data_IF_972502498302
#
_entry.id   IF_972502498302
#
_cell.length_a   1.000
_cell.length_b   1.000
_cell.length_c   1.000
_cell.angle_alpha   90.00
_cell.angle_beta   90.00
_cell.angle_gamma   90.00
#
_symmetry.space_group_name_H-M   'P 1'
#
loop_
_entity.id
_entity.type
_entity.pdbx_description
1 polymer ?
#
# COMPACT_ATOMS: atom_id res chain seq x y z
N UNK A 1 -36.32 -4.36 -6.53
CA UNK A 1 -36.58 -2.80 -7.66
C UNK A 1 -36.15 -1.47 -7.04
N UNK A 2 -36.76 -1.22 -6.09
CA UNK A 2 -36.98 0.40 -5.50
C UNK A 2 -35.59 0.61 -5.00
N UNK A 3 -35.07 -0.15 -4.24
CA UNK A 3 -33.49 0.13 -3.86
C UNK A 3 -32.12 0.37 -4.66
N UNK A 4 -32.57 -0.65 -5.47
CA UNK A 4 -31.78 -0.47 -7.15
C UNK A 4 -31.95 0.42 -7.87
N UNK A 5 -33.21 1.00 -8.39
CA UNK A 5 -33.61 2.20 -8.87
C UNK A 5 -33.26 3.08 -7.87
N UNK A 6 -32.99 3.61 -6.69
CA UNK A 6 -32.90 4.52 -5.87
C UNK A 6 -31.42 4.74 -6.04
N UNK A 7 -30.29 3.36 -6.17
CA UNK A 7 -29.09 3.58 -6.09
C UNK A 7 -28.57 3.99 -7.57
N UNK A 8 -29.30 3.48 -8.82
CA UNK A 8 -28.84 3.79 -9.97
C UNK A 8 -29.09 5.81 -9.64
N UNK A 9 -30.47 6.40 -9.20
CA UNK A 9 -30.56 7.54 -9.18
C UNK A 9 -29.58 8.32 -8.60
N UNK A 10 -29.38 7.88 -7.68
CA UNK A 10 -28.23 8.84 -6.57
C UNK A 10 -27.19 8.72 -7.34
N UNK A 11 -26.67 7.64 -7.82
CA UNK A 11 -25.62 7.21 -8.79
C UNK A 11 -25.39 8.19 -9.79
N UNK A 12 -26.51 8.53 -10.58
CA UNK A 12 -26.40 9.45 -11.82
C UNK A 12 -26.37 10.71 -11.54
N UNK A 13 -27.32 11.34 -10.28
CA UNK A 13 -27.32 12.56 -9.54
C UNK A 13 -25.84 13.35 -9.55
N UNK A 14 -25.02 11.68 -8.33
CA UNK A 14 -23.53 12.21 -8.21
C UNK A 14 -22.74 12.43 -9.26
N UNK A 15 -22.86 11.23 -10.12
CA UNK A 15 -22.21 11.87 -11.32
C UNK A 15 -22.81 11.73 -12.88
N UNK A 16 -22.93 13.52 -12.62
CA UNK A 16 -23.91 14.21 -14.25
C UNK A 16 -22.89 13.72 -15.40
N UNK A 17 -21.58 13.52 -15.22
CA UNK A 17 -20.73 13.47 -16.27
C UNK A 17 -20.70 12.24 -17.00
N UNK A 18 -21.44 11.69 -16.34
CA UNK A 18 -21.91 10.01 -17.08
C UNK A 18 -23.00 10.51 -18.08
N UNK A 19 -23.97 11.53 -18.19
CA UNK A 19 -24.93 11.94 -19.10
C UNK A 19 -24.72 12.99 -19.77
N UNK A 20 -23.47 13.95 -19.30
CA UNK A 20 -22.91 15.54 -19.43
C UNK A 20 -22.05 14.93 -20.62
N UNK A 21 -21.50 13.73 -21.29
CA UNK A 21 -20.08 13.48 -21.23
C UNK A 21 -20.24 11.86 -21.78
N UNK A 22 -20.84 11.49 -22.17
CA UNK A 22 -21.12 9.78 -22.65
C UNK A 22 -19.73 9.25 -23.17
N UNK A 23 -19.01 9.84 -24.18
CA UNK A 23 -18.20 9.21 -24.52
C UNK A 23 -17.13 9.06 -23.77
N UNK A 24 -16.72 9.93 -23.41
CA UNK A 24 -15.43 10.14 -22.18
C UNK A 24 -15.89 9.42 -21.07
N UNK A 25 -16.76 9.11 -20.25
CA UNK A 25 -17.69 8.61 -19.68
C UNK A 25 -17.58 6.52 -19.84
N UNK A 26 -18.25 6.37 -20.59
CA UNK A 26 -18.05 5.09 -21.52
C UNK A 26 -16.72 4.55 -21.55
N UNK A 27 -15.26 5.76 -22.18
CA UNK A 27 -14.38 4.92 -22.76
C UNK A 27 -13.42 5.19 -21.10
N UNK A 28 -14.00 5.87 -20.04
CA UNK A 28 -13.07 5.79 -18.48
C UNK A 28 -13.87 4.86 -18.10
N UNK A 29 -14.92 4.06 -17.93
CA UNK A 29 -15.61 3.05 -17.51
C UNK A 29 -15.06 1.73 -18.10
N UNK A 30 -14.51 1.85 -19.53
CA UNK A 30 -14.15 0.78 -19.79
C UNK A 30 -12.80 0.50 -19.62
N UNK A 31 -12.07 1.44 -19.52
CA UNK A 31 -10.72 1.73 -19.17
C UNK A 31 -10.28 1.01 -17.71
N UNK A 32 -11.47 1.38 -16.63
CA UNK A 32 -11.70 0.91 -15.37
C UNK A 32 -12.28 -0.44 -15.19
N UNK A 33 -12.76 -1.04 -16.15
CA UNK A 33 -13.26 -2.42 -16.17
C UNK A 33 -12.30 -3.21 -16.74
N UNK A 34 -11.37 -2.76 -17.80
CA UNK A 34 -10.06 -3.53 -18.18
C UNK A 34 -8.88 -3.70 -16.73
N UNK A 35 -8.84 -2.57 -16.26
CA UNK A 35 -7.60 -2.31 -15.60
C UNK A 35 -8.10 -3.49 -14.08
N UNK A 36 -9.12 -3.10 -14.07
CA UNK A 36 -9.80 -4.15 -12.77
C UNK A 36 -9.61 -5.07 -13.41
N UNK A 37 -9.78 -6.01 -14.22
CA UNK A 37 -9.52 -7.69 -14.69
C UNK A 37 -8.38 -7.85 -15.05
N UNK A 38 -7.71 -7.06 -15.66
CA UNK A 38 -6.24 -7.35 -16.07
C UNK A 38 -5.30 -7.35 -15.01
N UNK A 39 -4.97 -6.54 -13.89
CA UNK A 39 -3.94 -5.47 -13.26
C UNK A 39 -3.16 -4.98 -14.00
N UNK A 40 -1.85 -4.28 -13.45
CA UNK A 40 -0.87 -3.54 -14.01
C UNK A 40 0.53 -3.64 -13.13
N UNK A 41 0.85 -4.53 -12.30
CA UNK A 41 2.22 -4.05 -11.82
C UNK A 41 2.38 -5.91 -11.28
N UNK A 42 1.97 -6.89 -11.01
CA UNK A 42 2.11 -7.68 -10.20
C UNK A 42 1.01 -8.76 -10.15
N UNK A 43 1.17 -9.93 -10.64
CA UNK A 43 0.19 -10.85 -10.02
C UNK A 43 0.33 -11.23 -8.32
N UNK A 44 -0.65 -10.93 -7.46
CA UNK A 44 -0.52 -11.38 -6.23
C UNK A 44 -0.99 -12.54 -5.83
N UNK A 45 -1.51 -13.21 -6.68
CA UNK A 45 -2.41 -14.43 -6.63
C UNK A 45 -4.16 -14.05 -6.71
N UNK A 46 -4.56 -15.28 -5.70
CA UNK A 46 -6.12 -14.88 -5.85
C UNK A 46 -6.38 -13.76 -5.13
N UNK A 47 -7.23 -12.55 -4.99
CA UNK A 47 -7.70 -11.57 -4.67
C UNK A 47 -8.14 -11.72 -3.21
N UNK A 48 -8.97 -12.84 -2.78
CA UNK A 48 -9.87 -13.61 -1.86
C UNK A 48 -8.29 -13.69 -0.52
N UNK A 49 -7.49 -14.09 -1.22
CA UNK A 49 -6.25 -14.80 -0.65
C UNK A 49 -5.12 -13.44 -0.16
N UNK A 50 -4.98 -12.40 -1.13
CA UNK A 50 -4.01 -11.52 -0.68
C UNK A 50 -5.21 -10.38 0.56
N UNK A 51 -6.41 -10.60 0.28
CA UNK A 51 -6.88 -9.64 0.99
C UNK A 51 -7.51 -10.43 2.22
N UNK A 52 -7.48 -11.05 2.44
CA UNK A 52 -7.44 -12.25 3.92
C UNK A 52 -6.37 -12.35 4.25
N UNK A 53 -5.00 -12.55 3.88
CA UNK A 53 -3.70 -12.67 4.11
C UNK A 53 -2.66 -11.50 4.08
N UNK A 54 -3.13 -9.81 3.98
CA UNK A 54 -2.49 -8.97 3.59
C UNK A 54 -3.20 -7.95 4.18
N UNK A 55 -4.60 -7.70 3.36
CA UNK A 55 -5.42 -6.43 3.69
C UNK A 55 -5.81 -6.01 4.80
N UNK A 56 -6.47 -7.47 5.25
CA UNK A 56 -7.18 -7.88 6.43
C UNK A 56 -6.63 -7.76 7.46
N UNK A 57 -5.53 -8.44 6.98
CA UNK A 57 -4.22 -9.50 8.27
C UNK A 57 -4.06 -8.14 9.01
N UNK A 58 -3.32 -6.99 8.26
CA UNK A 58 -2.71 -6.21 8.69
C UNK A 58 -3.28 -5.21 8.80
N UNK A 59 -4.31 -4.83 8.37
CA UNK A 59 -5.56 -3.67 8.65
C UNK A 59 -6.20 -3.85 10.09
N UNK A 60 -6.36 -5.15 10.09
CA UNK A 60 -7.50 -5.26 11.48
C UNK A 60 -6.22 -6.22 12.57
N UNK A 61 -5.58 -6.45 12.67
CA UNK A 61 -4.72 -7.77 12.93
C UNK A 61 -4.99 -8.92 12.89
N UNK A 62 -4.00 -9.99 13.17
CA UNK A 62 -4.91 -11.57 13.38
C UNK A 62 -5.94 -11.93 13.88
N UNK A 63 -5.31 -11.83 16.01
CA UNK A 63 -7.15 -11.96 16.36
C UNK A 63 -8.02 -11.48 16.43
N UNK A 64 -7.93 -9.86 16.03
CA UNK A 64 -9.35 -9.20 15.69
C UNK A 64 -10.23 -10.11 14.27
N UNK A 65 -8.92 -9.92 13.42
CA UNK A 65 -9.48 -10.54 12.25
C UNK A 65 -10.23 -12.05 12.73
N UNK A 66 -9.57 -13.26 13.20
CA UNK A 66 -10.31 -14.29 13.56
C UNK A 66 -11.33 -14.03 14.00
N UNK A 67 -11.48 -12.97 15.05
CA UNK A 67 -12.85 -12.38 16.17
C UNK A 67 -14.13 -12.10 15.19
N UNK A 68 -13.78 -11.33 13.80
CA UNK A 68 -14.68 -10.65 13.06
C UNK A 68 -15.36 -12.03 12.13
N UNK A 69 -14.44 -12.89 11.54
CA UNK A 69 -15.01 -13.98 10.87
C UNK A 69 -15.47 -14.80 12.10
N UNK A 70 -15.62 -14.77 12.99
CA UNK A 70 -16.53 -15.88 13.65
C UNK A 70 -17.41 -15.17 13.90
N UNK A 71 -17.64 -13.92 14.10
CA UNK A 71 -18.91 -12.74 14.59
C UNK A 71 -19.58 -12.92 13.21
N UNK A 72 -18.97 -13.40 11.54
CA UNK A 72 -19.82 -13.04 10.61
C UNK A 72 -20.71 -14.35 10.98
N UNK A 73 -19.75 -15.54 10.97
CA UNK A 73 -20.15 -17.03 10.57
C UNK A 73 -21.56 -17.06 11.87
N UNK A 74 -21.27 -16.49 13.21
CA UNK A 74 -22.16 -16.46 14.04
C UNK A 74 -23.83 -15.78 14.26
N UNK A 75 -23.16 -14.46 13.47
CA UNK A 75 -24.45 -13.91 13.20
C UNK A 75 -25.17 -14.60 12.08
N UNK A 76 -24.59 -15.52 10.63
CA UNK A 76 -25.78 -15.96 9.66
C UNK A 76 -26.05 -16.95 10.35
N UNK A 77 -25.16 -18.08 11.14
CA UNK A 77 -26.31 -19.10 11.70
C UNK A 77 -27.20 -18.79 12.75
N UNK A 78 -27.20 -17.35 13.45
CA UNK A 78 -28.39 -17.12 14.70
C UNK A 78 -29.51 -16.54 13.57
N UNK A 79 -29.51 -16.19 12.69
CA UNK A 79 -30.11 -15.12 11.56
C UNK A 79 -30.46 -14.29 12.37
N UNK A 80 -29.69 -13.52 12.98
CA UNK A 80 -29.99 -12.21 13.12
C UNK A 80 -29.97 -11.09 12.89
N UNK A 81 -31.28 -10.38 12.69
CA UNK A 81 -31.15 -9.33 11.74
C UNK A 81 -30.39 -8.39 11.87
N UNK A 82 -29.83 -7.88 12.90
CA UNK A 82 -28.85 -6.82 12.56
C UNK A 82 -27.45 -7.30 11.99
N UNK A 83 -27.05 -8.30 12.24
CA UNK A 83 -25.70 -9.34 11.27
C UNK A 83 -26.42 -9.66 10.15
N UNK A 84 -27.78 -10.33 9.58
CA UNK A 84 -27.72 -10.33 8.74
C UNK A 84 -27.60 -9.00 7.30
N UNK A 85 -28.20 -7.83 8.54
CA UNK A 85 -28.01 -6.72 7.81
C UNK A 85 -26.98 -6.48 7.34
N UNK A 86 -25.57 -6.36 8.41
CA UNK A 86 -24.02 -5.91 8.15
C UNK A 86 -23.60 -7.22 7.09
N UNK A 87 -23.66 -8.45 7.12
CA UNK A 87 -23.67 -9.39 6.07
C UNK A 87 -24.29 -8.85 5.15
N UNK A 88 -25.42 -8.58 4.69
CA UNK A 88 -25.45 -8.23 3.36
C UNK A 88 -24.48 -6.96 2.20
N UNK A 89 -24.11 -6.23 2.97
CA UNK A 89 -22.74 -5.46 2.83
C UNK A 89 -21.61 -6.06 3.05
N UNK A 90 -21.14 -6.63 4.02
CA UNK A 90 -19.82 -7.13 4.01
C UNK A 90 -19.68 -8.72 3.30
N UNK A 91 -20.38 -9.28 2.95
CA UNK A 91 -19.96 -10.87 2.15
C UNK A 91 -20.35 -10.31 0.90
N UNK A 92 -21.19 -9.69 -0.14
CA UNK A 92 -20.56 -9.03 -1.42
C UNK A 92 -19.90 -8.60 -1.73
N UNK A 93 -19.55 -7.25 -0.58
CA UNK A 93 -18.61 -6.42 -0.71
C UNK A 93 -17.15 -7.28 -1.18
N UNK A 94 -17.05 -8.29 -0.10
CA UNK A 94 -15.82 -8.58 0.07
C UNK A 94 -14.99 -9.88 -1.46
N UNK A 95 -16.49 -10.24 -1.56
CA UNK A 95 -16.59 -11.24 -3.05
C UNK A 95 -16.48 -10.24 -4.12
N UNK A 96 -17.38 -9.18 -4.48
CA UNK A 96 -16.92 -8.29 -5.60
C UNK A 96 -15.05 -7.95 -5.63
N UNK A 97 -15.00 -7.64 -4.57
CA UNK A 97 -13.54 -6.76 -4.52
C UNK A 97 -12.68 -8.26 -4.72
N UNK A 98 -12.69 -9.09 -4.13
CA UNK A 98 -12.25 -10.53 -4.28
C UNK A 98 -12.54 -11.24 -5.78
N UNK A 99 -12.70 -10.52 -6.42
CA UNK A 99 -13.26 -10.84 -8.05
C UNK A 99 -12.17 -10.03 -9.10
N UNK A 100 -11.61 -9.06 -8.19
CA UNK A 100 -11.04 -8.17 -9.29
C UNK A 100 -9.56 -8.72 -9.38
N UNK A 101 -8.91 -8.39 -10.52
CA UNK A 101 -7.19 -8.34 -10.17
C UNK A 101 -6.26 -7.42 -9.83
N UNK A 102 -7.06 -6.13 -10.14
CA UNK A 102 -6.72 -4.48 -9.26
C UNK A 102 -6.95 -5.08 -8.11
N UNK A 103 -6.11 -5.51 -7.50
CA UNK A 103 -5.93 -5.57 -6.00
C UNK A 103 -5.17 -4.22 -5.03
N UNK A 104 -5.42 -3.68 -4.43
CA UNK A 104 -5.05 -2.94 -3.33
C UNK A 104 -5.42 -3.04 -1.69
N UNK A 105 -4.22 -2.99 -0.96
CA UNK A 105 -4.67 -3.15 0.40
C UNK A 105 -5.93 -2.18 1.07
N UNK A 106 -6.06 -1.14 0.52
CA UNK A 106 -7.12 0.22 0.57
C UNK A 106 -8.76 -0.62 0.04
N UNK A 107 -8.90 -1.08 -0.74
CA UNK A 107 -10.16 -1.45 -1.08
C UNK A 107 -10.81 -2.22 0.01
N UNK A 108 -9.93 -2.43 1.23
CA UNK A 108 -10.53 -3.44 2.07
C UNK A 108 -11.00 -2.41 3.38
N UNK A 109 -10.77 -1.10 3.42
CA UNK A 109 -11.36 -0.01 4.09
C UNK A 109 -12.66 -0.16 4.54
N UNK A 110 -13.17 0.23 3.41
CA UNK A 110 -14.69 0.39 4.20
C UNK A 110 -15.58 -0.94 4.74
N UNK A 111 -14.36 -1.82 4.77
CA UNK A 111 -15.14 -3.25 5.34
C UNK A 111 -14.50 -3.92 6.91
N UNK A 112 -13.73 -2.73 7.12
CA UNK A 112 -12.74 -2.49 8.52
C UNK A 112 -14.40 -2.19 9.67
N UNK A 113 -14.97 -1.35 10.01
CA UNK A 113 -15.88 -0.53 10.81
C UNK A 113 -17.30 -1.76 10.53
N UNK A 114 -17.28 -2.63 9.87
CA UNK A 114 -18.37 -3.66 9.76
C UNK A 114 -17.78 -4.99 10.54
N UNK A 115 -16.46 -5.06 10.14
CA UNK A 115 -15.63 -6.72 10.50
C UNK A 115 -15.43 -6.19 12.15
N UNK A 116 -15.34 -4.94 12.53
CA UNK A 116 -14.63 -4.55 14.27
C UNK A 116 -16.50 -4.78 14.64
N UNK A 117 -17.38 -4.49 13.81
CA UNK A 117 -18.99 -4.75 14.88
C UNK A 117 -19.54 -5.99 15.04
N UNK A 118 -19.03 -6.98 13.59
CA UNK A 118 -18.88 -8.74 13.67
C UNK A 118 -18.25 -9.10 15.03
N UNK A 119 -17.01 -8.45 15.38
CA UNK A 119 -15.82 -9.00 16.19
C UNK A 119 -16.60 -8.99 17.60
N UNK A 120 -17.25 -7.16 17.69
CA UNK A 120 -17.92 -6.89 18.85
C UNK A 120 -18.80 -7.49 19.42
N UNK A 121 -19.94 -7.66 18.08
CA UNK A 121 -20.69 -8.85 18.39
C UNK A 121 -20.76 -10.07 19.06
N UNK A 122 -19.63 -10.96 18.31
CA UNK A 122 -18.89 -12.53 19.05
C UNK A 122 -18.38 -11.78 20.52
N UNK A 123 -17.86 -10.64 20.66
CA UNK A 123 -17.26 -10.73 22.29
C UNK A 123 -18.41 -10.78 23.32
N UNK A 124 -19.35 -10.00 22.86
CA UNK A 124 -20.52 -9.21 23.95
C UNK A 124 -21.23 -10.80 23.70
N UNK A 125 -21.50 -11.35 22.99
CA UNK A 125 -22.15 -12.65 23.25
C UNK A 125 -21.72 -13.41 23.84
N UNK A 126 -20.30 -13.40 24.00
CA UNK A 126 -19.41 -14.58 24.66
C UNK A 126 -19.53 -14.17 26.46
N UNK A 127 -19.37 -12.68 26.45
CA UNK A 127 -19.78 -12.06 27.65
C UNK A 127 -20.79 -12.04 28.12
N UNK A 128 -21.74 -11.96 27.77
CA UNK A 128 -23.49 -12.27 28.49
C UNK A 128 -23.85 -13.78 28.84
N UNK A 129 -22.86 -14.98 28.03
CA UNK A 129 -23.19 -16.29 28.22
C UNK A 129 -22.21 -16.74 29.52
N UNK A 130 -20.81 -15.74 29.45
CA UNK A 130 -19.74 -15.96 30.86
C UNK A 130 -20.17 -15.04 32.26
N UNK A 131 -21.27 -14.18 31.98
CA UNK A 131 -21.52 -13.78 33.34
C UNK A 131 -22.16 -14.35 33.97
N UNK A 132 -23.30 -15.33 33.82
CA UNK A 132 -24.19 -16.25 34.30
C UNK A 132 -23.28 -17.26 34.61
N UNK A 133 -22.21 -17.06 34.65
CA UNK A 133 -21.05 -18.44 34.89
C UNK A 133 -19.94 -17.77 35.90
N UNK A 134 -19.68 -16.61 36.00
CA UNK A 134 -18.50 -15.91 36.62
C UNK A 134 -17.35 -16.13 36.09
N UNK A 135 -17.43 -16.03 34.93
CA UNK A 135 -16.20 -16.55 33.88
C UNK A 135 -16.16 -14.95 32.84
N UNK A 136 -16.89 -13.87 33.28
CA UNK A 136 -16.44 -12.69 32.57
C UNK A 136 -15.27 -12.19 32.20
N UNK A 137 -14.38 -12.22 33.14
CA UNK A 137 -12.97 -12.14 32.87
C UNK A 137 -12.48 -12.79 31.48
N UNK A 138 -12.84 -14.08 30.65
CA UNK A 138 -12.42 -14.46 29.63
C UNK A 138 -12.41 -13.56 28.08
N UNK A 139 -13.71 -13.10 27.89
CA UNK A 139 -14.13 -12.51 27.01
C UNK A 139 -13.81 -11.20 27.55
N UNK A 140 -12.95 -10.51 28.45
CA UNK A 140 -12.56 -9.21 28.77
C UNK A 140 -11.17 -9.32 28.18
N UNK A 141 -10.56 -10.53 29.04
CA UNK A 141 -9.19 -10.59 28.62
C UNK A 141 -9.14 -11.15 26.56
N UNK A 142 -9.99 -11.47 26.49
CA UNK A 142 -9.59 -12.06 25.13
C UNK A 142 -10.24 -10.81 24.14
N UNK A 143 -10.71 -9.94 24.82
CA UNK A 143 -10.72 -8.63 23.63
C UNK A 143 -9.90 -7.57 23.84
N UNK A 144 -8.78 -7.64 25.10
CA UNK A 144 -7.87 -6.85 25.57
C UNK A 144 -6.50 -7.50 24.38
N UNK A 145 -6.17 -9.25 24.70
CA UNK A 145 -5.50 -9.11 23.79
C UNK A 145 -5.98 -9.01 22.07
N UNK A 146 -7.11 -9.20 21.92
CA UNK A 146 -6.87 -8.94 20.13
C UNK A 146 -6.91 -7.36 19.83
N UNK A 147 -6.72 -6.18 20.48
CA UNK A 147 -6.33 -5.17 20.44
C UNK A 147 -5.08 -4.75 20.25
N UNK A 148 -4.24 -6.22 20.90
CA UNK A 148 -2.48 -5.53 21.10
C UNK A 148 -2.54 -4.91 20.02
N UNK A 149 -2.31 -6.31 19.03
CA UNK A 149 -1.69 -6.01 17.60
C UNK A 149 -2.48 -5.09 16.79
N UNK A 150 -3.62 -4.38 16.46
CA UNK A 150 -3.66 -3.19 16.16
C UNK A 150 -3.41 -1.64 16.50
N UNK A 151 -3.34 -2.07 17.73
CA UNK A 151 -2.72 -0.65 18.23
C UNK A 151 -1.68 -0.92 18.22
N UNK A 152 -0.43 -1.34 18.18
CA UNK A 152 0.91 -1.44 18.15
C UNK A 152 1.45 -0.96 16.85
N UNK A 153 0.37 -1.69 15.61
CA UNK A 153 0.81 -1.10 14.43
C UNK A 153 -0.10 0.00 14.15
N UNK A 154 -1.16 0.72 14.69
CA UNK A 154 -1.36 2.20 15.03
C UNK A 154 0.08 3.36 15.22
N UNK A 155 0.31 2.70 16.28
CA UNK A 155 1.35 3.33 17.33
C UNK A 155 2.81 3.63 16.10
N UNK A 156 2.58 2.60 15.43
CA UNK A 156 4.21 2.33 13.85
C UNK A 156 3.64 3.01 13.05
N UNK A 157 2.26 2.71 12.51
CA UNK A 157 1.91 4.00 11.54
C UNK A 157 2.53 5.68 11.87
N UNK A 158 1.56 5.91 12.91
CA UNK A 158 2.08 7.40 13.40
C UNK A 158 3.04 7.76 13.63
N UNK A 159 4.60 6.98 14.24
CA UNK A 159 5.64 7.16 14.09
C UNK A 159 6.27 7.67 12.84
N UNK A 160 5.83 6.86 11.85
CA UNK A 160 6.52 6.79 10.72
C UNK A 160 5.91 7.90 9.82
N UNK A 161 4.85 8.30 9.71
CA UNK A 161 3.90 9.67 9.19
C UNK A 161 4.50 10.46 8.87
N UNK A 162 4.89 10.86 11.16
CA UNK A 162 5.83 12.77 11.33
C UNK A 162 7.29 12.26 10.61
N UNK A 163 7.62 11.44 10.08
CA UNK A 163 9.04 11.71 9.66
C UNK A 163 8.85 11.39 8.21
N UNK A 164 10.01 12.58 7.38
CA UNK A 164 9.56 13.06 6.33
C UNK A 164 10.55 11.62 5.43
N UNK A 165 9.75 10.80 4.10
CA UNK A 165 9.75 10.09 3.36
C UNK A 165 11.27 10.33 3.00
N UNK A 166 12.41 8.96 2.37
CA UNK A 166 13.40 9.46 2.10
C UNK A 166 13.56 10.09 0.81
N UNK A 167 12.62 9.89 -0.18
CA UNK A 167 12.64 10.69 -1.62
C UNK A 167 12.46 12.27 -1.30
N UNK A 168 11.81 12.55 -0.12
CA UNK A 168 11.60 13.76 -0.03
C UNK A 168 13.48 14.62 0.29
N UNK A 169 13.52 13.77 1.07
CA UNK A 169 15.18 13.67 1.50
C UNK A 169 16.23 14.11 0.80
N UNK A 170 16.03 13.26 -0.40
CA UNK A 170 16.60 13.17 -1.73
C UNK A 170 16.10 14.68 -3.07
N UNK A 171 15.19 15.11 -2.29
CA UNK A 171 14.23 16.14 -3.36
C UNK A 171 15.20 17.41 -2.14
N UNK A 172 15.38 17.30 -1.24
CA UNK A 172 16.15 18.38 -0.34
C UNK A 172 17.10 18.76 -0.20
N UNK A 173 18.25 17.36 -0.95
CA UNK A 173 19.29 17.53 -0.92
C UNK A 173 20.01 17.84 -2.53
N UNK A 174 19.01 17.70 -2.99
CA UNK A 174 19.21 18.36 -4.77
C UNK A 174 18.39 19.46 -4.94
N UNK A 175 17.90 20.08 -3.92
CA UNK A 175 18.06 21.67 -3.73
C UNK A 175 19.43 21.96 -3.10
N UNK A 176 20.25 21.65 -2.72
CA UNK A 176 21.38 22.79 -2.14
C UNK A 176 23.04 21.87 -3.18
N UNK A 177 22.45 21.57 -4.09
CA UNK A 177 23.64 21.12 -5.09
C UNK A 177 23.31 22.18 -6.30
N UNK A 178 25.11 23.15 -6.93
CA UNK A 178 25.17 24.08 -7.50
C UNK A 178 23.90 23.82 -8.65
N UNK A 179 23.10 24.98 -9.33
CA UNK A 179 21.90 25.10 -10.23
C UNK A 179 22.54 24.82 -11.50
N UNK A 180 21.80 24.35 -12.42
CA UNK A 180 22.55 23.55 -14.10
C UNK A 180 22.81 22.19 -13.76
N UNK A 181 22.61 21.48 -12.05
CA UNK A 181 22.88 20.10 -12.33
C UNK A 181 21.53 19.27 -12.70
N UNK A 182 21.46 18.41 -13.88
CA UNK A 182 20.46 17.83 -13.84
C UNK A 182 20.66 16.32 -13.11
N UNK A 183 19.67 15.50 -12.56
CA UNK A 183 19.39 14.03 -11.81
C UNK A 183 19.06 13.03 -12.48
N UNK A 184 19.21 11.86 -12.77
CA UNK A 184 18.71 10.77 -13.42
C UNK A 184 18.51 9.49 -12.73
N UNK A 185 17.62 8.94 -12.96
CA UNK A 185 17.41 7.48 -12.24
C UNK A 185 17.13 6.78 -13.23
N UNK A 186 16.67 5.37 -12.94
CA UNK A 186 15.96 4.12 -12.94
C UNK A 186 14.46 3.70 -12.63
N UNK A 187 14.16 2.63 -13.60
CA UNK A 187 12.75 1.97 -12.93
C UNK A 187 11.70 3.16 -13.40
N UNK A 188 10.58 2.52 -12.56
CA UNK A 188 9.21 2.98 -13.51
C UNK A 188 9.04 4.44 -12.73
N UNK A 189 8.51 5.68 -13.73
CA UNK A 189 8.30 6.73 -13.08
C UNK A 189 7.61 6.46 -12.14
N UNK A 190 6.93 6.13 -11.90
CA UNK A 190 5.99 5.71 -10.38
C UNK A 190 6.23 6.18 -9.38
N UNK A 191 7.76 5.52 -9.28
CA UNK A 191 8.79 5.55 -7.82
C UNK A 191 9.28 6.77 -7.03
N UNK A 192 8.97 8.48 -8.16
CA UNK A 192 8.90 9.20 -7.74
C UNK A 192 7.86 9.94 -8.07
N UNK A 193 6.68 10.09 -8.67
CA UNK A 193 5.57 10.57 -9.12
C UNK A 193 4.96 10.86 -7.66
N UNK A 194 4.90 9.75 -6.30
CA UNK A 194 3.75 10.24 -5.23
C UNK A 194 4.38 10.70 -4.78
N UNK A 195 5.91 11.62 -4.76
CA UNK A 195 6.20 13.00 -4.01
C UNK A 195 6.09 14.25 -4.27
N UNK A 196 5.36 15.37 -3.54
CA UNK A 196 5.63 16.59 -4.07
C UNK A 196 7.00 17.18 -3.61
N UNK A 197 8.17 17.76 -4.86
CA UNK A 197 7.21 18.36 -5.47
C UNK A 197 7.26 18.43 -7.07
N UNK A 198 7.01 19.05 -7.88
CA UNK A 198 7.42 19.03 -9.73
C UNK A 198 8.47 18.69 -9.98
N UNK A 199 9.78 18.58 -9.47
CA UNK A 199 10.88 18.20 -10.04
C UNK A 199 10.81 16.31 -9.97
N UNK A 200 11.44 16.37 -11.12
CA UNK A 200 11.24 14.58 -11.13
C UNK A 200 12.99 14.36 -12.19
N UNK A 201 13.35 13.28 -11.38
CA UNK A 201 14.71 12.97 -11.77
C UNK A 201 14.62 12.45 -13.27
N UNK A 202 15.18 12.66 -14.34
CA UNK A 202 15.24 12.13 -15.48
C UNK A 202 15.32 11.05 -15.62
N UNK A 203 13.74 9.99 -16.43
CA UNK A 203 14.11 8.55 -15.93
C UNK A 203 14.88 8.31 -17.29
N UNK A 204 15.59 7.08 -17.16
CA UNK A 204 16.75 6.75 -18.13
C UNK A 204 16.31 5.06 -18.63
N UNK A 205 15.65 4.94 -19.61
CA UNK A 205 15.58 3.56 -20.32
C UNK A 205 16.45 2.94 -21.18
N UNK A 206 17.40 2.24 -20.43
CA UNK A 206 18.38 1.54 -20.87
C UNK A 206 17.96 0.55 -22.07
N UNK A 207 18.71 0.47 -22.74
CA UNK A 207 18.50 -0.42 -24.23
C UNK A 207 18.89 -1.67 -23.44
N UNK A 208 18.31 -2.76 -23.86
CA UNK A 208 18.53 -3.99 -23.21
C UNK A 208 20.15 -4.25 -23.61
N UNK A 209 20.57 -3.89 -24.68
CA UNK A 209 21.94 -4.68 -25.24
C UNK A 209 23.08 -3.52 -24.97
N UNK A 210 22.42 -2.31 -24.11
CA UNK A 210 24.01 -1.57 -23.44
C UNK A 210 24.48 -2.42 -22.33
N UNK A 211 25.41 -1.94 -21.65
CA UNK A 211 26.16 -1.79 -20.43
C UNK A 211 25.43 -0.80 -19.26
N UNK A 212 25.50 -0.89 -18.37
CA UNK A 212 25.53 0.56 -17.03
C UNK A 212 26.45 0.98 -17.48
N UNK A 213 27.63 0.67 -17.59
CA UNK A 213 28.96 1.86 -17.78
C UNK A 213 28.39 2.70 -19.41
N UNK A 214 28.45 2.38 -20.10
CA UNK A 214 27.48 2.89 -21.12
C UNK A 214 26.80 3.60 -20.94
N UNK A 215 25.59 3.53 -20.47
CA UNK A 215 24.27 3.96 -20.22
C UNK A 215 24.50 5.16 -19.01
N UNK A 216 25.60 5.00 -18.12
CA UNK A 216 26.39 6.44 -17.24
C UNK A 216 26.80 7.28 -17.91
N UNK A 217 28.04 6.81 -19.02
CA UNK A 217 28.39 7.91 -19.88
C UNK A 217 27.76 8.33 -20.98
N UNK A 218 26.61 7.74 -21.31
CA UNK A 218 25.74 8.74 -22.17
C UNK A 218 25.03 9.87 -20.99
N UNK A 219 24.50 9.58 -20.36
CA UNK A 219 23.97 10.42 -19.30
C UNK A 219 24.69 11.92 -18.67
N UNK A 220 26.00 11.41 -18.46
CA UNK A 220 27.31 12.32 -18.19
C UNK A 220 27.51 13.41 -19.38
N UNK A 221 27.40 12.60 -20.50
CA UNK A 221 27.35 13.50 -22.07
C UNK A 221 26.54 14.19 -22.15
N UNK A 222 25.45 13.88 -21.69
CA UNK A 222 23.83 14.83 -21.73
C UNK A 222 24.04 15.60 -20.52
N UNK A 223 25.16 15.81 -19.68
CA UNK A 223 25.03 17.11 -18.53
C UNK A 223 24.33 16.56 -17.06
N UNK A 224 24.43 15.11 -17.38
CA UNK A 224 23.75 14.59 -16.04
C UNK A 224 24.80 14.47 -14.92
N UNK A 225 24.56 15.32 -13.59
CA UNK A 225 25.49 15.15 -12.91
C UNK A 225 25.74 14.37 -11.48
N UNK A 226 24.24 13.90 -11.73
CA UNK A 226 23.84 12.94 -10.21
C UNK A 226 23.42 11.91 -10.69
N UNK A 227 23.05 11.02 -10.42
CA UNK A 227 22.66 9.81 -10.38
C UNK A 227 22.33 9.06 -9.20
N UNK A 228 20.83 8.72 -9.21
CA UNK A 228 20.23 7.98 -8.00
C UNK A 228 19.90 6.64 -8.10
N UNK A 229 19.85 6.27 -6.97
CA UNK A 229 20.18 4.50 -6.73
C UNK A 229 19.19 4.31 -5.86
N UNK A 230 17.76 3.02 -5.60
CA UNK A 230 16.98 3.26 -4.71
C UNK A 230 16.82 1.82 -4.44
N UNK A 231 16.48 1.34 -3.62
CA UNK A 231 15.88 -0.25 -3.42
C UNK A 231 14.95 -0.03 -2.39
N UNK A 232 13.94 -1.36 -2.43
CA UNK A 232 12.97 -1.66 -1.67
C UNK A 232 12.49 -3.04 -1.97
N UNK A 233 11.69 -3.81 -0.92
CA UNK A 233 11.06 -5.02 -0.58
C UNK A 233 10.13 -4.63 -1.55
N UNK A 234 9.89 -3.23 -2.55
CA UNK A 234 8.63 -3.40 -3.88
C UNK A 234 9.82 -3.59 -4.73
N UNK A 235 10.35 -4.41 -5.32
CA UNK A 235 10.96 -4.56 -6.64
C UNK A 235 10.56 -4.71 -7.73
N UNK A 236 9.30 -4.20 -7.79
CA UNK A 236 8.76 -3.77 -8.79
C UNK A 236 8.34 -2.21 -9.45
N UNK A 237 9.26 -1.61 -8.44
CA UNK A 237 8.86 -0.13 -8.10
C UNK A 237 10.60 0.24 -8.29
N UNK A 238 11.23 -0.52 -7.18
CA UNK A 238 12.62 -0.18 -6.88
C UNK A 238 13.67 -1.16 -6.55
N UNK A 239 13.85 -1.82 -7.71
CA UNK A 239 14.43 -3.79 -8.00
C UNK A 239 16.15 -3.19 -7.19
N UNK A 240 16.80 -4.43 -6.62
CA UNK A 240 18.22 -4.35 -6.65
C UNK A 240 18.64 -4.52 -8.01
N UNK A 241 20.15 -3.85 -8.63
CA UNK A 241 20.21 -4.61 -9.95
C UNK A 241 21.99 -4.23 -9.73
N UNK A 242 22.54 -5.33 -9.10
CA UNK A 242 23.84 -5.38 -9.40
C UNK A 242 24.37 -5.08 -10.20
N UNK A 243 24.52 -5.12 -10.97
CA UNK A 243 25.36 -4.70 -12.61
C UNK A 243 25.44 -2.87 -12.57
N UNK A 244 24.15 -2.36 -11.83
CA UNK A 244 24.13 -0.97 -11.46
C UNK A 244 24.54 -0.83 -10.98
N UNK A 245 24.66 -1.00 -9.91
CA UNK A 245 25.79 -1.15 -8.19
C UNK A 245 26.78 -1.03 -8.58
N UNK A 246 27.38 -2.14 -9.11
CA UNK A 246 28.68 -2.44 -9.77
C UNK A 246 29.06 -0.78 -10.61
N UNK A 247 28.52 -0.64 -11.70
CA UNK A 247 29.03 -0.05 -12.74
C UNK A 247 28.66 1.85 -11.89
N UNK A 248 28.26 1.98 -11.23
CA UNK A 248 28.10 3.19 -10.58
C UNK A 248 29.11 3.41 -9.23
N UNK A 249 29.48 2.50 -9.08
CA UNK A 249 30.54 2.56 -7.68
C UNK A 249 32.24 2.74 -8.49
N UNK A 250 32.03 2.46 -10.09
CA UNK A 250 33.43 3.34 -10.76
C UNK A 250 32.88 4.57 -11.49
N UNK A 251 32.06 4.88 -11.88
CA UNK A 251 31.73 5.63 -12.74
C UNK A 251 31.78 7.14 -11.94
N UNK A 252 31.09 7.04 -10.49
CA UNK A 252 30.60 7.76 -9.47
C UNK A 252 30.94 7.64 -7.84
N UNK A 253 30.73 9.14 -6.64
CA UNK A 253 31.45 8.62 -5.64
C UNK A 253 29.85 9.09 -5.20
N UNK A 254 29.72 8.76 -3.99
CA UNK A 254 28.54 8.83 -3.38
C UNK A 254 28.59 10.20 -2.30
N UNK A 255 27.52 10.56 -2.92
CA UNK A 255 27.09 12.08 -2.18
C UNK A 255 25.77 11.99 -1.19
N UNK A 256 25.03 11.48 -0.94
CA UNK A 256 24.11 11.13 -0.27
C UNK A 256 23.45 9.59 0.13
N UNK A 257 22.96 9.74 1.38
CA UNK A 257 22.43 8.24 1.80
C UNK A 257 21.28 8.68 2.62
N UNK A 258 20.09 7.87 2.15
CA UNK A 258 18.82 8.20 2.86
C UNK A 258 18.11 6.68 2.82
N UNK A 259 18.32 6.54 4.10
CA UNK A 259 17.55 5.15 4.92
C UNK A 259 16.25 4.86 5.45
N UNK A 260 15.32 4.54 5.17
CA UNK A 260 14.50 3.87 5.73
C UNK A 260 14.72 3.32 6.78
N UNK A 261 15.00 2.73 6.90
CA UNK A 261 15.93 1.37 8.30
C UNK A 261 16.41 2.23 9.07
N UNK A 262 16.68 1.94 10.06
CA UNK A 262 17.32 2.37 11.66
C UNK A 262 18.95 2.18 11.37
N UNK A 263 19.80 2.68 11.97
CA UNK A 263 20.93 1.91 11.90
C UNK A 263 21.18 0.29 12.55
N UNK A 264 21.52 -0.47 11.93
CA UNK A 264 21.80 -1.94 12.63
C UNK A 264 20.75 -2.81 12.77
N UNK A 265 19.40 -2.28 12.52
CA UNK A 265 18.16 -2.70 12.65
C UNK A 265 17.83 -4.04 11.28
N UNK A 266 17.29 -5.01 12.04
CA UNK A 266 16.83 -5.87 10.82
C UNK A 266 15.81 -5.44 10.81
N UNK A 267 15.09 -5.21 9.49
CA UNK A 267 13.41 -4.71 9.55
C UNK A 267 12.73 -5.82 8.21
N UNK A 268 11.76 -6.03 8.80
CA UNK A 268 11.17 -6.77 7.67
C UNK A 268 9.55 -6.33 7.31
N UNK A 269 9.43 -4.97 6.81
CA UNK A 269 8.06 -4.66 6.42
C UNK A 269 7.47 -5.34 6.09
N UNK A 270 6.03 -5.42 5.82
CA UNK A 270 5.63 -5.73 4.92
C UNK A 270 5.01 -4.50 4.12
N UNK A 271 4.76 -4.40 2.84
CA UNK A 271 4.45 -3.44 1.89
C UNK A 271 2.92 -3.93 1.13
N UNK A 272 2.25 -3.08 0.60
CA UNK A 272 1.49 -3.63 -0.93
C UNK A 272 2.26 -3.35 -1.90
N UNK A 273 2.53 -4.72 -1.88
CA UNK A 273 3.27 -4.98 -3.10
C UNK A 273 3.06 -4.77 -4.45
N UNK A 274 1.76 -4.17 -4.81
CA UNK A 274 1.35 -3.48 -5.79
C UNK A 274 1.18 -2.01 -5.97
N UNK A 275 1.41 -1.46 -4.90
CA UNK A 275 1.79 0.05 -4.15
C UNK A 275 3.25 0.84 -4.43
N UNK A 276 3.00 1.95 -5.43
CA UNK A 276 4.08 2.72 -5.02
C UNK A 276 4.30 3.44 -4.16
N UNK A 277 3.37 2.97 -3.06
CA UNK A 277 3.33 4.25 -2.00
C UNK A 277 5.07 4.38 -0.99
N UNK A 278 5.46 3.15 -1.45
CA UNK A 278 6.73 3.08 -0.20
C UNK A 278 6.31 3.39 1.10
N UNK A 279 4.97 3.32 1.70
CA UNK A 279 4.87 3.18 2.81
C UNK A 279 4.17 1.07 3.28
N UNK A 280 4.93 1.25 4.45
CA UNK A 280 4.52 -0.78 5.12
C UNK A 280 2.75 -0.51 5.47
N UNK A 281 2.40 -1.37 5.40
CA UNK A 281 0.82 -1.92 6.01
C UNK A 281 1.03 -2.73 7.50
N UNK A 282 2.42 -3.16 7.76
CA UNK A 282 2.58 -3.83 8.68
C UNK A 282 3.81 -4.16 9.04
N UNK A 283 4.51 -4.72 10.03
CA UNK A 283 5.53 -4.76 10.70
C UNK A 283 6.45 -3.60 10.69
N UNK A 284 6.27 -2.36 11.32
CA UNK A 284 6.70 -1.73 11.30
C UNK A 284 8.62 -1.50 12.46
N UNK A 285 8.98 -3.00 12.79
CA UNK A 285 10.03 -2.90 13.70
C UNK A 285 11.47 -2.44 12.80
N UNK A 286 12.14 -1.44 13.16
CA UNK A 286 13.18 -1.52 13.01
C UNK A 286 13.46 -0.46 11.93
N UNK A 287 12.05 0.18 11.47
CA UNK A 287 11.81 1.54 10.30
C UNK A 287 11.94 2.81 11.35
N UNK A 288 12.64 3.93 10.64
CA UNK A 288 12.57 5.18 10.90
C UNK A 288 11.48 6.29 10.15
N UNK A 289 11.54 5.86 9.01
CA UNK A 289 10.45 7.00 8.03
C UNK A 289 10.33 5.57 6.37
N UNK A 290 9.39 6.18 5.80
CA UNK A 290 8.43 6.04 4.90
C UNK A 290 9.51 5.48 3.68
N UNK A 291 9.89 5.65 2.59
CA UNK A 291 10.31 5.41 1.09
C UNK A 291 11.37 4.22 1.04
N UNK A 292 12.03 4.10 -0.24
CA UNK A 292 12.74 3.10 -0.73
C UNK A 292 14.42 3.45 0.19
N UNK A 293 15.22 2.89 0.07
CA UNK A 293 16.60 3.32 0.34
C UNK A 293 17.30 3.89 -0.84
N UNK A 294 18.06 5.31 -0.75
CA UNK A 294 18.06 5.96 -1.78
C UNK A 294 19.83 6.38 -1.98
N UNK A 295 20.55 6.04 -2.70
CA UNK A 295 21.95 6.48 -2.69
C UNK A 295 22.07 7.05 -4.26
N UNK A 296 22.63 8.70 -3.48
CA UNK A 296 22.91 9.48 -4.41
C UNK A 296 23.81 9.63 -5.00
N UNK A 297 24.72 9.50 -6.23
CA UNK A 297 26.13 9.46 -6.57
C UNK A 297 26.31 10.93 -7.56
N UNK A 298 27.16 11.28 -7.33
CA UNK A 298 28.18 12.46 -8.27
C UNK A 298 28.66 11.46 -9.23
N UNK A 299 28.46 11.90 -10.60
CA UNK A 299 29.16 11.41 -11.82
C UNK A 299 30.43 11.72 -11.83
N UNK A 300 31.41 10.71 -11.89
CA UNK A 300 32.77 11.49 -12.67
C UNK A 300 32.90 12.16 -13.83
#
# INVERSE_FOLDING_TARGET
PLVVGAACLVFLVLDPYLLLDWPDARAGLAWQWTYSHTGQYLDVGPAWRYHLTVSLRYGLGLGLLVLALVGVAWALWRRDAGGILLASFAVPFFLEMSSLHAVFVRYMTPLVPVLCLFAASALVGLARRSWTRGTAWLPITLGVLVLIEPLHSAVGYDRLVHHKDTRLQVYQFLQTVPGGSTAATYGPSVTWRSTLPRWRPQFYAKNPAETWGEALDVLRARGVRYFLIHQSPLDVFSPTIPELEAAIREAGTPVGFFSPYRPGAHARPVYDRVDAHFFPVGRFGGLERPGPLVVVYRLN
#
